data_IF_682446722524
#
_entry.id   IF_682446722524
#
_cell.length_a   1.000
_cell.length_b   1.000
_cell.length_c   1.000
_cell.angle_alpha   90.00
_cell.angle_beta   90.00
_cell.angle_gamma   90.00
#
_symmetry.space_group_name_H-M   'P 1'
#
loop_
_entity.id
_entity.type
_entity.pdbx_description
1 polymer ?
#
# COMPACT_ATOMS: atom_id res chain seq x y z
N UNK A 1 -12.61 2.78 -33.53
CA UNK A 1 -11.69 2.00 -32.11
C UNK A 1 -13.04 1.58 -31.33
N UNK A 2 -12.14 1.27 -30.23
CA UNK A 2 -12.80 0.31 -29.36
C UNK A 2 -13.69 1.30 -28.42
N UNK A 3 -15.14 1.18 -27.84
CA UNK A 3 -15.89 1.45 -27.44
C UNK A 3 -14.97 2.12 -25.84
N UNK A 4 -15.14 3.26 -25.24
CA UNK A 4 -14.19 3.67 -23.76
C UNK A 4 -14.91 2.79 -22.82
N UNK A 5 -15.68 2.18 -22.69
CA UNK A 5 -16.04 1.59 -21.57
C UNK A 5 -15.34 0.21 -21.53
N UNK A 6 -14.95 -0.55 -22.55
CA UNK A 6 -14.09 -1.39 -23.23
C UNK A 6 -12.58 -1.55 -22.78
N UNK A 7 -12.14 -0.52 -23.13
CA UNK A 7 -10.59 0.06 -23.03
C UNK A 7 -10.32 0.17 -21.30
N UNK A 8 -11.13 0.52 -20.56
CA UNK A 8 -11.17 0.88 -19.08
C UNK A 8 -11.49 -0.62 -18.44
N UNK A 9 -12.25 -0.97 -19.03
CA UNK A 9 -12.58 -2.17 -18.25
C UNK A 9 -11.46 -3.25 -18.22
N UNK A 10 -11.15 -3.77 -19.36
CA UNK A 10 -9.65 -4.19 -20.07
C UNK A 10 -8.15 -4.10 -19.22
N UNK A 11 -7.92 -2.50 -18.43
CA UNK A 11 -7.22 -2.11 -17.97
C UNK A 11 -7.88 -2.08 -16.36
N UNK A 12 -8.74 -2.25 -16.17
CA UNK A 12 -8.87 -2.20 -14.52
C UNK A 12 -8.52 -3.42 -13.72
N UNK A 13 -8.42 -4.50 -14.29
CA UNK A 13 -7.85 -5.83 -13.39
C UNK A 13 -6.76 -5.23 -13.23
N UNK A 14 -5.68 -5.16 -14.35
CA UNK A 14 -4.24 -4.86 -13.75
C UNK A 14 -3.78 -3.99 -12.78
N UNK A 15 -4.71 -2.96 -12.69
CA UNK A 15 -4.42 -1.94 -11.73
C UNK A 15 -4.95 -2.50 -10.11
N UNK A 16 -5.95 -3.07 -10.65
CA UNK A 16 -6.58 -4.17 -8.63
C UNK A 16 -5.47 -4.74 -8.32
N UNK A 17 -4.86 -5.62 -9.29
CA UNK A 17 -4.12 -6.24 -9.11
C UNK A 17 -2.60 -5.96 -8.24
N UNK A 18 -2.10 -4.58 -9.20
CA UNK A 18 -0.87 -3.95 -8.92
C UNK A 18 -1.46 -2.98 -7.06
N UNK A 19 -2.56 -2.88 -7.59
CA UNK A 19 -3.36 -2.07 -5.83
C UNK A 19 -3.43 -3.41 -4.57
N UNK A 20 -3.58 -4.17 -5.01
CA UNK A 20 -3.46 -5.57 -4.11
C UNK A 20 -2.13 -5.70 -3.58
N UNK A 21 -1.48 -6.32 -4.24
CA UNK A 21 -0.13 -6.03 -3.84
C UNK A 21 0.66 -5.81 -3.45
N UNK A 22 0.39 -4.50 -3.77
CA UNK A 22 1.25 -3.19 -3.23
C UNK A 22 0.71 -3.00 -1.59
N UNK A 23 -0.92 -3.53 -1.11
CA UNK A 23 -1.26 -3.28 -0.30
C UNK A 23 -1.22 -4.56 0.61
N UNK A 24 -0.95 -5.75 -0.21
CA UNK A 24 -0.42 -6.49 0.98
C UNK A 24 1.06 -6.52 1.48
N UNK A 25 2.16 -6.40 0.44
CA UNK A 25 3.39 -6.39 0.89
C UNK A 25 3.40 -4.60 1.57
N UNK A 26 2.39 -3.58 1.59
CA UNK A 26 2.44 -2.77 2.69
C UNK A 26 2.56 -3.12 3.77
N UNK A 27 1.24 -3.64 3.95
CA UNK A 27 0.70 -4.58 5.40
C UNK A 27 1.72 -4.96 5.73
N UNK A 28 2.29 -6.56 5.05
CA UNK A 28 3.05 -7.19 5.71
C UNK A 28 4.28 -6.59 6.83
N UNK A 29 4.48 -5.18 6.07
CA UNK A 29 6.23 -4.54 6.47
C UNK A 29 5.63 -3.38 7.90
N UNK A 30 4.70 -2.71 7.52
CA UNK A 30 3.93 -1.71 8.39
C UNK A 30 3.26 -2.22 9.56
N UNK A 31 2.52 -3.45 9.93
CA UNK A 31 1.99 -3.67 10.57
C UNK A 31 3.29 -4.61 11.98
N UNK A 32 3.94 -5.56 11.10
CA UNK A 32 5.11 -5.70 12.33
C UNK A 32 6.05 -4.70 12.69
N UNK A 33 6.22 -3.89 11.97
CA UNK A 33 7.14 -2.60 12.13
C UNK A 33 6.75 -1.22 12.91
N UNK A 34 5.53 -1.14 12.89
CA UNK A 34 4.31 -0.39 13.72
C UNK A 34 4.01 -0.54 15.06
N UNK A 35 3.84 -1.75 15.07
CA UNK A 35 3.72 -3.06 16.34
C UNK A 35 5.30 -3.06 17.45
N UNK A 36 6.39 -3.00 16.54
CA UNK A 36 6.95 -3.16 17.35
C UNK A 36 7.79 -1.38 18.03
N UNK A 37 7.61 -0.59 17.18
CA UNK A 37 7.63 0.37 17.69
C UNK A 37 6.63 1.01 18.99
N UNK A 38 5.94 0.38 18.91
CA UNK A 38 4.71 0.93 19.94
C UNK A 38 5.54 0.20 20.89
N UNK A 39 5.68 -1.30 20.64
CA UNK A 39 6.02 -1.92 22.18
C UNK A 39 7.35 -1.05 22.96
N UNK A 40 7.91 -1.29 22.11
CA UNK A 40 9.25 -0.88 22.50
C UNK A 40 9.38 0.96 22.18
N UNK A 41 8.76 1.32 22.58
CA UNK A 41 8.53 3.25 22.54
C UNK A 41 9.69 3.57 23.15
N UNK A 42 10.46 4.82 22.61
CA UNK A 42 11.25 5.44 23.27
C UNK A 42 12.73 4.66 23.36
N UNK A 43 12.30 3.61 22.65
CA UNK A 43 14.03 2.66 22.72
C UNK A 43 14.68 3.20 21.29
N UNK A 44 15.76 2.65 21.32
CA UNK A 44 16.56 2.74 20.15
C UNK A 44 15.84 1.71 18.87
N UNK A 45 14.98 0.93 18.76
CA UNK A 45 14.02 0.54 18.06
C UNK A 45 12.82 1.00 17.26
N UNK A 46 12.21 1.73 18.40
CA UNK A 46 11.44 3.03 17.90
C UNK A 46 11.63 4.05 17.37
N UNK A 47 13.19 4.83 17.64
CA UNK A 47 14.23 5.70 16.84
C UNK A 47 14.16 4.90 15.33
N UNK A 48 14.96 3.83 15.46
CA UNK A 48 15.09 3.47 13.71
C UNK A 48 13.93 3.50 13.14
N UNK A 49 12.89 2.63 13.57
CA UNK A 49 11.76 2.62 12.87
C UNK A 49 10.83 4.05 12.89
N UNK A 50 11.28 5.12 13.25
CA UNK A 50 10.48 6.22 13.05
C UNK A 50 11.40 6.55 11.68
N UNK A 51 13.19 6.89 11.59
CA UNK A 51 14.10 6.86 11.16
C UNK A 51 13.81 6.49 9.42
N UNK A 52 13.72 5.15 9.39
CA UNK A 52 12.88 4.71 8.15
C UNK A 52 12.11 4.95 7.52
N UNK A 53 10.82 5.19 8.51
CA UNK A 53 9.17 5.60 7.97
C UNK A 53 9.16 7.09 7.62
N UNK A 54 10.11 7.95 8.20
CA UNK A 54 10.35 9.15 7.99
C UNK A 54 11.36 9.35 6.46
N UNK A 55 11.69 8.41 6.00
CA UNK A 55 12.59 8.43 4.87
C UNK A 55 11.73 7.97 3.57
N UNK A 56 10.81 6.90 3.96
CA UNK A 56 9.82 6.34 3.11
C UNK A 56 8.46 7.81 2.99
N UNK A 57 8.67 8.23 3.68
CA UNK A 57 7.36 9.55 3.56
C UNK A 57 8.38 10.68 2.70
N UNK A 58 9.68 10.78 3.39
CA UNK A 58 10.48 12.10 2.15
C UNK A 58 10.67 11.91 0.49
N UNK A 59 10.80 10.83 0.37
CA UNK A 59 11.31 10.41 -0.73
C UNK A 59 10.16 9.99 -2.10
N UNK A 60 10.28 11.22 -3.01
CA UNK A 60 9.02 10.77 -4.17
C UNK A 60 9.00 9.33 -4.23
N UNK A 61 7.71 8.84 -4.71
CA UNK A 61 7.62 7.18 -5.35
C UNK A 61 8.27 6.83 -6.45
N UNK A 62 8.06 8.04 -7.47
CA UNK A 62 8.54 8.41 -8.52
C UNK A 62 10.45 7.64 -8.58
N UNK A 63 11.11 8.27 -7.43
CA UNK A 63 12.49 8.31 -7.60
C UNK A 63 12.60 6.90 -6.79
N UNK A 64 11.80 6.03 -6.16
CA UNK A 64 11.66 4.98 -5.54
C UNK A 64 11.77 4.08 -6.47
N UNK A 65 10.71 4.03 -8.17
CA UNK A 65 10.50 3.70 -8.83
C UNK A 65 11.60 3.47 -9.71
N UNK A 66 12.25 4.26 -9.83
CA UNK A 66 13.76 4.52 -10.94
C UNK A 66 14.99 3.89 -9.95
N UNK A 67 14.95 4.25 -9.26
CA UNK A 67 16.25 3.39 -8.48
C UNK A 67 16.02 2.04 -8.36
N UNK A 68 14.26 1.29 -8.10
CA UNK A 68 14.22 -0.03 -7.96
C UNK A 68 14.66 -0.70 -9.85
N UNK A 69 14.19 0.10 -10.85
CA UNK A 69 14.37 0.02 -12.32
C UNK A 69 15.50 -0.08 -12.41
N UNK A 70 15.86 1.07 -12.12
CA UNK A 70 17.82 1.03 -12.35
C UNK A 70 18.70 -0.14 -11.70
N UNK A 71 18.65 -0.57 -10.26
CA UNK A 71 19.30 -1.62 -9.77
C UNK A 71 18.97 -3.11 -10.50
N UNK A 72 17.45 -3.23 -11.21
CA UNK A 72 16.95 -4.62 -11.70
C UNK A 72 17.67 -4.55 -13.13
N UNK A 73 17.54 -3.59 -13.87
CA UNK A 73 18.38 -3.64 -15.36
C UNK A 73 19.77 -3.14 -15.36
N UNK A 74 20.62 -2.63 -14.46
CA UNK A 74 21.79 -2.91 -14.45
C UNK A 74 22.10 -3.74 -12.92
N UNK A 75 22.41 -4.98 -12.55
CA UNK A 75 22.83 -5.47 -11.38
C UNK A 75 23.79 -5.34 -11.34
N UNK A 76 24.58 -4.52 -10.21
CA UNK A 76 26.00 -4.23 -9.75
C UNK A 76 26.60 -5.67 -9.61
N UNK A 77 26.23 -6.62 -9.73
CA UNK A 77 26.94 -8.27 -9.04
C UNK A 77 26.55 -9.12 -10.18
N UNK A 78 27.16 -10.07 -11.00
CA UNK A 78 26.63 -11.11 -11.63
C UNK A 78 25.46 -12.16 -11.09
N UNK A 79 25.87 -12.38 -9.81
CA UNK A 79 24.99 -13.73 -9.41
C UNK A 79 23.43 -12.85 -9.25
N UNK A 80 23.48 -11.20 -8.92
CA UNK A 80 22.23 -10.82 -8.79
C UNK A 80 21.47 -10.73 -10.24
N UNK A 81 22.34 -10.57 -11.41
CA UNK A 81 21.81 -10.69 -12.68
C UNK A 81 20.87 -11.66 -12.97
N UNK A 82 21.24 -13.49 -12.47
CA UNK A 82 21.20 -14.62 -12.83
C UNK A 82 19.88 -14.54 -11.91
N UNK A 83 19.57 -13.92 -10.88
CA UNK A 83 18.36 -14.00 -10.05
C UNK A 83 17.10 -13.46 -10.51
N UNK A 84 17.90 -12.25 -10.99
CA UNK A 84 17.10 -10.98 -11.67
C UNK A 84 16.47 -11.93 -12.74
N UNK A 85 17.28 -12.33 -13.61
CA UNK A 85 16.60 -12.94 -15.11
C UNK A 85 15.70 -14.55 -15.39
N UNK A 86 15.71 -14.88 -13.91
CA UNK A 86 14.69 -16.27 -13.40
C UNK A 86 13.71 -15.37 -12.87
N UNK A 87 13.72 -14.33 -12.23
CA UNK A 87 12.81 -13.40 -11.89
C UNK A 87 11.79 -12.90 -13.12
N UNK A 88 12.72 -12.19 -13.87
CA UNK A 88 11.79 -11.82 -15.21
C UNK A 88 11.12 -12.75 -15.81
N UNK A 89 11.75 -14.12 -16.08
CA UNK A 89 11.42 -15.52 -16.79
C UNK A 89 9.62 -15.86 -16.19
N UNK A 90 9.15 -15.69 -15.00
CA UNK A 90 8.68 -16.22 -14.12
C UNK A 90 7.48 -14.70 -13.99
N UNK A 91 7.82 -13.89 -14.57
CA UNK A 91 6.70 -12.73 -14.94
C UNK A 91 6.45 -11.79 -13.36
N UNK A 92 7.17 -12.01 -12.32
CA UNK A 92 7.63 -11.03 -11.32
C UNK A 92 7.51 -9.80 -11.57
N UNK A 93 8.43 -9.79 -12.09
CA UNK A 93 9.41 -8.43 -11.96
C UNK A 93 8.20 -6.80 -12.63
N UNK A 94 7.03 -7.60 -13.71
CA UNK A 94 5.52 -6.72 -14.06
C UNK A 94 4.70 -6.35 -12.69
N UNK A 95 4.36 -7.12 -11.81
CA UNK A 95 3.85 -6.82 -10.63
C UNK A 95 4.50 -6.24 -9.72
N UNK A 96 5.77 -7.06 -8.83
CA UNK A 96 6.48 -6.73 -7.68
C UNK A 96 7.10 -5.71 -7.70
N UNK A 97 8.00 -5.22 -8.61
CA UNK A 97 8.66 -4.00 -8.80
C UNK A 97 8.07 -2.88 -8.71
N UNK A 98 6.52 -2.49 -9.14
CA UNK A 98 5.54 -1.25 -9.19
C UNK A 98 5.11 -1.54 -7.87
N UNK A 99 4.60 -3.11 -7.24
CA UNK A 99 3.89 -2.75 -6.00
C UNK A 99 4.91 -2.91 -5.15
N UNK A 100 6.31 -3.16 -5.17
CA UNK A 100 7.35 -2.90 -4.07
C UNK A 100 7.21 -0.94 -3.81
N UNK A 101 7.50 -0.39 -5.56
CA UNK A 101 7.47 0.59 -5.50
C UNK A 101 6.34 1.47 -4.36
N UNK A 102 5.18 1.33 -4.76
CA UNK A 102 4.04 1.84 -4.04
C UNK A 102 3.90 1.67 -2.69
N UNK A 103 4.21 0.21 -1.84
CA UNK A 103 3.79 -0.42 -0.85
C UNK A 103 5.27 0.17 -0.14
N UNK A 104 6.12 0.53 -0.58
CA UNK A 104 7.38 1.35 0.01
C UNK A 104 7.07 2.71 0.93
N UNK A 105 6.80 3.49 -0.17
CA UNK A 105 5.91 5.01 -0.18
C UNK A 105 4.95 5.02 0.92
N UNK A 106 4.06 3.88 0.86
CA UNK A 106 2.68 4.23 1.58
C UNK A 106 3.02 3.51 3.02
N UNK A 107 4.38 2.47 3.45
CA UNK A 107 4.58 2.07 4.37
C UNK A 107 4.61 3.11 5.02
N UNK A 108 5.52 4.08 5.26
CA UNK A 108 5.91 5.07 6.15
C UNK A 108 4.66 5.72 6.74
N UNK A 109 3.82 5.85 6.19
CA UNK A 109 2.14 6.51 6.76
C UNK A 109 1.54 5.22 7.74
N UNK A 110 1.71 4.29 6.74
CA UNK A 110 1.01 3.02 7.64
C UNK A 110 1.24 2.21 8.82
N UNK A 111 2.85 1.96 8.77
CA UNK A 111 3.65 2.30 10.21
C UNK A 111 3.34 3.15 11.12
N UNK A 112 3.02 4.39 11.00
CA UNK A 112 3.10 5.06 11.88
C UNK A 112 1.49 5.30 12.51
N UNK A 113 0.54 4.88 11.36
CA UNK A 113 -0.73 4.52 11.82
C UNK A 113 -0.64 3.67 12.74
N UNK A 114 -0.05 2.42 12.97
CA UNK A 114 -0.05 1.38 13.69
C UNK A 114 -0.02 1.48 14.79
N UNK A 115 1.44 2.50 14.44
CA UNK A 115 2.29 2.70 16.09
C UNK A 115 1.53 3.30 16.87
N UNK A 116 0.68 4.28 16.48
CA UNK A 116 -0.07 5.29 16.95
C UNK A 116 -1.78 4.36 17.64
N UNK A 117 -2.25 4.02 16.94
CA UNK A 117 -3.38 3.06 17.23
C UNK A 117 -3.24 2.25 18.35
N UNK A 118 -1.70 1.25 18.27
CA UNK A 118 -1.29 0.00 19.19
C UNK A 118 -1.10 1.08 20.65
N UNK A 119 -0.46 2.62 20.24
CA UNK A 119 -0.17 3.46 21.62
C UNK A 119 -1.37 3.60 22.27
N UNK A 120 -2.48 3.98 22.03
CA UNK A 120 -3.84 4.07 22.15
C UNK A 120 -4.21 3.29 22.95
N UNK A 121 -4.38 2.21 22.36
CA UNK A 121 -5.17 0.90 22.96
C UNK A 121 -4.16 0.58 24.08
N UNK A 122 -3.28 0.43 24.16
CA UNK A 122 -2.01 -0.17 25.00
C UNK A 122 -2.48 0.55 26.44
N UNK A 123 -3.12 1.94 26.08
CA UNK A 123 -3.39 3.21 27.88
C UNK A 123 -4.86 3.19 28.08
N UNK A 124 -5.92 2.13 27.46
CA UNK A 124 -7.22 1.78 27.71
C UNK A 124 -7.21 1.13 29.42
N UNK A 125 -8.35 1.41 29.90
CA UNK A 125 -8.68 0.64 31.11
C UNK A 125 -8.46 -0.85 31.20
N UNK A 126 -9.41 -1.44 30.11
CA UNK A 126 -9.40 -2.91 29.80
C UNK A 126 -8.08 -3.49 29.51
N UNK A 127 -7.20 -3.16 29.13
CA UNK A 127 -5.80 -3.76 29.01
C UNK A 127 -5.50 -3.42 30.80
N UNK A 128 -5.28 -2.66 31.20
CA UNK A 128 -5.07 -2.34 32.63
C UNK A 128 -5.60 -3.77 33.65
N UNK A 129 -7.05 -3.57 33.26
CA UNK A 129 -8.03 -5.15 33.83
C UNK A 129 -7.24 -5.98 32.84
N UNK A 130 -6.87 -6.55 32.09
CA UNK A 130 -6.29 -7.90 31.10
C UNK A 130 -5.09 -7.78 32.38
N UNK A 131 -4.17 -6.87 32.15
CA UNK A 131 -2.89 -7.14 33.45
C UNK A 131 -3.67 -7.44 34.60
N UNK A 132 -4.05 -6.53 35.15
CA UNK A 132 -4.97 -7.24 36.85
C UNK A 132 -5.30 -8.89 37.38
N UNK A 133 -6.04 -9.31 35.52
CA UNK A 133 -6.24 -10.87 36.07
C UNK A 133 -5.33 -11.41 35.08
N UNK A 134 -3.93 -11.57 35.52
CA UNK A 134 -2.59 -12.13 35.43
C UNK A 134 -2.24 -12.36 33.56
N UNK A 135 -2.97 -11.60 32.64
CA UNK A 135 -2.37 -11.99 31.87
C UNK A 135 -1.24 -11.78 31.05
N UNK A 136 -0.11 -12.56 30.36
CA UNK A 136 0.99 -12.44 30.09
C UNK A 136 1.27 -10.92 29.00
N UNK A 137 1.58 -9.94 29.03
CA UNK A 137 2.05 -9.03 27.53
C UNK A 137 1.56 -9.41 26.13
N UNK A 138 2.69 -10.68 25.98
CA UNK A 138 2.19 -11.09 24.83
C UNK A 138 1.05 -11.62 24.35
N UNK A 139 -0.05 -11.89 25.23
CA UNK A 139 -1.47 -12.50 25.36
C UNK A 139 -2.27 -10.79 25.49
N UNK A 140 -2.23 -10.28 25.96
CA UNK A 140 -2.67 -8.38 26.08
C UNK A 140 -2.37 -8.16 24.93
N UNK A 141 -1.06 -7.69 24.30
CA UNK A 141 -0.84 -7.31 22.89
C UNK A 141 -1.80 -8.09 22.12
N UNK A 142 -1.78 -9.12 21.47
CA UNK A 142 -2.16 -9.77 20.59
C UNK A 142 -3.74 -10.22 20.76
N UNK A 143 -4.53 -10.47 21.89
CA UNK A 143 -5.93 -11.08 22.29
C UNK A 143 -6.73 -10.03 22.31
N UNK A 144 -6.03 -8.76 22.69
CA UNK A 144 -6.70 -6.97 23.14
C UNK A 144 -6.31 -6.19 22.86
N UNK A 145 -4.96 -5.38 22.25
CA UNK A 145 -4.65 -4.73 21.82
C UNK A 145 -4.65 -4.61 20.15
N UNK A 146 -3.88 -5.67 19.40
CA UNK A 146 -4.03 -6.04 18.46
C UNK A 146 -5.63 -5.78 17.61
N UNK A 147 -6.46 -6.39 17.82
CA UNK A 147 -7.71 -6.69 17.03
C UNK A 147 -8.52 -5.39 17.34
N UNK A 148 -8.46 -4.82 18.35
CA UNK A 148 -8.99 -3.19 18.53
C UNK A 148 -7.85 -1.95 18.08
N UNK A 149 -6.83 -2.14 17.45
CA UNK A 149 -5.90 -1.10 16.65
C UNK A 149 -6.03 -1.47 15.32
N UNK A 150 -6.47 -2.55 14.64
CA UNK A 150 -7.06 -2.76 13.22
C UNK A 150 -8.22 -2.00 12.99
N UNK A 151 -9.46 -1.68 13.95
CA UNK A 151 -10.45 -1.10 13.73
C UNK A 151 -10.33 0.42 12.91
N UNK A 152 -9.34 0.98 13.65
CA UNK A 152 -9.35 2.36 12.67
C UNK A 152 -8.58 2.34 11.33
N UNK A 153 -7.53 1.02 11.36
CA UNK A 153 -6.58 0.70 10.32
C UNK A 153 -7.69 0.45 9.16
N UNK A 154 -8.53 -0.68 9.21
CA UNK A 154 -9.32 -0.76 8.35
C UNK A 154 -10.03 0.25 7.25
N UNK A 155 -10.28 1.28 7.60
CA UNK A 155 -10.77 2.21 7.58
C UNK A 155 -9.61 3.18 6.08
N UNK A 156 -8.52 3.08 6.61
CA UNK A 156 -7.81 3.49 6.58
C UNK A 156 -7.00 2.88 4.86
N UNK A 157 -7.17 1.58 5.27
CA UNK A 157 -6.94 0.90 4.26
C UNK A 157 -8.05 0.84 2.75
N UNK A 158 -9.39 1.33 3.32
CA UNK A 158 -10.60 0.94 1.89
C UNK A 158 -10.33 2.87 1.43
N UNK A 159 -10.00 3.73 2.26
CA UNK A 159 -9.58 5.08 1.74
C UNK A 159 -8.16 5.07 0.71
N UNK A 160 -7.57 4.13 1.18
CA UNK A 160 -6.03 3.90 0.63
C UNK A 160 -6.00 2.97 -0.95
N UNK A 161 -7.29 2.32 -0.83
CA UNK A 161 -7.54 1.46 -2.21
C UNK A 161 -7.83 2.22 -3.32
N UNK A 162 -9.11 3.46 -2.73
CA UNK A 162 -9.45 4.32 -3.88
C UNK A 162 -8.29 5.72 -4.17
N UNK A 163 -7.40 6.07 -3.31
CA UNK A 163 -6.55 6.68 -3.92
C UNK A 163 -5.24 5.98 -4.71
N UNK A 164 -5.13 4.91 -4.68
CA UNK A 164 -4.21 3.94 -5.46
C UNK A 164 -5.09 3.93 -6.73
N UNK A 165 -6.49 3.55 -7.03
CA UNK A 165 -6.86 4.06 -8.33
C UNK A 165 -6.42 4.50 -9.03
N UNK A 166 -6.41 6.30 -7.91
CA UNK A 166 -6.44 7.11 -9.15
C UNK A 166 -5.11 7.86 -9.37
N UNK A 167 -3.88 6.91 -7.94
CA UNK A 167 -2.78 7.66 -8.15
C UNK A 167 -1.72 7.24 -8.46
N UNK A 168 -1.94 5.83 -9.07
CA UNK A 168 -0.87 4.71 -9.91
C UNK A 168 0.26 5.38 -10.66
N UNK A 169 -0.74 6.24 -11.41
CA UNK A 169 -0.27 6.59 -13.27
C UNK A 169 1.15 6.46 -12.94
N UNK A 170 2.12 7.20 -12.25
CA UNK A 170 3.10 7.40 -12.20
C UNK A 170 4.00 6.64 -12.16
N UNK A 171 3.63 5.10 -11.16
CA UNK A 171 4.19 4.26 -11.31
C UNK A 171 3.82 3.24 -12.27
N UNK A 172 2.84 3.16 -12.61
CA UNK A 172 2.59 2.73 -14.17
C UNK A 172 2.89 3.16 -15.02
N UNK A 173 3.24 4.32 -15.60
CA UNK A 173 3.83 4.61 -16.40
C UNK A 173 5.93 4.06 -16.26
N UNK A 174 6.22 4.39 -15.01
CA UNK A 174 7.58 4.06 -15.52
C UNK A 174 7.59 2.78 -15.56
N UNK A 175 7.14 1.74 -15.04
CA UNK A 175 7.28 0.64 -15.11
C UNK A 175 6.21 -0.27 -16.66
N UNK A 176 6.09 1.40 -17.47
CA UNK A 176 5.24 0.75 -18.23
C UNK A 176 4.40 -0.74 -18.44
N UNK A 177 3.49 -0.21 -16.88
CA UNK A 177 2.20 -1.43 -16.29
C UNK A 177 1.07 -1.00 -17.49
N UNK A 178 0.29 -2.11 -17.57
CA UNK A 178 -0.95 -1.73 -18.40
C UNK A 178 -2.09 -1.72 -18.00
N UNK A 179 -2.11 -0.42 -17.03
CA UNK A 179 -2.93 -0.34 -15.81
C UNK A 179 -4.11 1.48 -16.12
N UNK A 180 -5.28 1.70 -15.48
CA UNK A 180 -5.90 2.68 -15.84
C UNK A 180 -5.30 3.64 -15.53
N UNK A 181 -4.16 4.13 -14.57
CA UNK A 181 -3.41 5.50 -14.82
C UNK A 181 -2.23 5.84 -15.75
N UNK A 182 -2.30 4.58 -16.49
CA UNK A 182 -1.03 4.80 -17.97
C UNK A 182 -2.16 5.15 -18.80
N UNK A 183 -3.42 3.90 -18.92
CA UNK A 183 -4.25 4.37 -20.23
C UNK A 183 -5.21 6.08 -20.44
N UNK A 184 -5.02 6.70 -18.68
CA UNK A 184 -5.17 8.00 -18.67
C UNK A 184 -4.32 9.33 -19.39
N UNK A 185 -3.01 8.46 -18.73
CA UNK A 185 -1.32 9.41 -19.16
C UNK A 185 -1.50 9.41 -20.65
N UNK A 186 -1.98 8.26 -21.34
CA UNK A 186 -1.98 8.52 -22.53
C UNK A 186 -3.16 9.17 -23.56
N UNK A 187 -4.26 9.15 -22.54
CA UNK A 187 -5.20 9.82 -23.66
C UNK A 187 -4.97 11.28 -22.99
N UNK A 188 -4.63 11.73 -22.33
CA UNK A 188 -3.95 12.89 -22.01
C UNK A 188 -3.19 13.53 -22.97
N UNK A 189 -1.96 13.01 -23.25
CA UNK A 189 -1.04 13.40 -24.00
C UNK A 189 -1.48 13.05 -25.63
N UNK A 190 -2.53 12.36 -25.90
CA UNK A 190 -3.08 12.52 -27.35
C UNK A 190 -4.50 13.49 -27.44
N UNK A 191 -4.79 13.97 -26.45
CA UNK A 191 -5.69 14.88 -26.47
C UNK A 191 -7.26 14.26 -26.61
N UNK A 192 -7.35 12.91 -26.14
CA UNK A 192 -8.25 11.89 -26.21
C UNK A 192 -9.71 12.25 -25.23
N UNK A 193 -10.55 13.46 -25.37
CA UNK A 193 -11.22 13.90 -24.45
C UNK A 193 -12.31 13.06 -23.89
N UNK A 194 -12.89 12.17 -25.03
CA UNK A 194 -13.95 10.92 -24.18
C UNK A 194 -13.53 10.49 -23.78
N UNK A 195 -11.96 9.84 -23.65
CA UNK A 195 -11.31 8.60 -22.83
C UNK A 195 -10.80 9.29 -21.66
N UNK A 196 -10.69 10.72 -21.74
CA UNK A 196 -10.19 11.37 -20.33
C UNK A 196 -11.66 11.54 -19.82
N UNK A 197 -12.95 11.90 -19.99
CA UNK A 197 -13.99 11.99 -19.17
C UNK A 197 -14.66 10.63 -18.50
N UNK A 198 -14.56 9.70 -19.92
CA UNK A 198 -14.93 8.36 -19.13
C UNK A 198 -13.78 7.49 -18.33
N UNK A 199 -12.85 7.86 -18.14
CA UNK A 199 -12.14 7.43 -17.25
C UNK A 199 -11.97 8.15 -15.92
N UNK A 200 -12.08 9.74 -15.85
CA UNK A 200 -12.56 10.41 -14.59
C UNK A 200 -14.62 9.88 -13.52
N UNK A 201 -14.73 9.59 -15.02
CA UNK A 201 -16.04 9.01 -14.56
C UNK A 201 -16.19 7.41 -13.66
N UNK A 202 -15.13 6.91 -14.29
CA UNK A 202 -15.16 5.42 -14.09
C UNK A 202 -14.51 5.37 -13.11
N UNK A 203 -13.49 5.95 -12.46
CA UNK A 203 -12.57 6.14 -10.97
C UNK A 203 -13.55 6.76 -10.28
N UNK A 204 -14.13 7.98 -10.60
CA UNK A 204 -15.32 8.38 -9.45
C UNK A 204 -16.19 6.87 -9.03
N UNK A 205 -17.16 6.45 -9.80
CA UNK A 205 -18.05 5.18 -9.69
C UNK A 205 -17.21 4.12 -9.02
N UNK A 206 -15.71 3.99 -9.06
CA UNK A 206 -15.02 2.93 -8.51
C UNK A 206 -15.11 3.42 -6.92
N UNK A 207 -14.63 4.65 -6.56
CA UNK A 207 -14.12 5.04 -5.76
C UNK A 207 -15.36 5.10 -4.70
N UNK A 208 -16.64 5.50 -5.13
CA UNK A 208 -17.50 5.73 -4.53
C UNK A 208 -18.16 4.07 -3.66
N UNK A 209 -18.12 3.01 -4.58
CA UNK A 209 -18.37 1.60 -4.41
C UNK A 209 -17.43 1.47 -3.35
N UNK A 210 -15.80 1.51 -3.06
CA UNK A 210 -14.82 1.27 -2.37
C UNK A 210 -15.85 1.70 -1.16
N UNK A 211 -15.81 3.20 -0.87
CA UNK A 211 -16.38 3.97 0.71
C UNK A 211 -17.11 3.23 0.98
N UNK A 212 -18.26 2.93 -0.11
CA UNK A 212 -19.78 2.29 0.58
C UNK A 212 -19.40 0.87 1.23
N UNK A 213 -18.36 0.49 0.64
CA UNK A 213 -17.91 -1.12 0.89
C UNK A 213 -17.29 -1.08 2.17
N UNK A 214 -15.89 -0.24 2.85
CA UNK A 214 -15.67 0.04 4.18
C UNK A 214 -16.69 0.84 4.53
N UNK A 215 -17.57 1.48 4.70
CA UNK A 215 -18.85 2.42 5.46
C UNK A 215 -19.69 1.01 5.66
N UNK A 216 -19.86 0.04 4.84
CA UNK A 216 -20.98 -1.56 5.39
C UNK A 216 -19.56 -2.30 5.98
N UNK A 217 -18.35 -2.15 6.31
CA UNK A 217 -17.74 -2.87 7.28
C UNK A 217 -17.42 -2.80 8.36
N UNK A 218 -17.71 -1.57 8.92
CA UNK A 218 -17.92 -0.81 10.19
C UNK A 218 -19.62 -1.57 10.73
N UNK A 219 -20.22 -1.97 10.08
CA UNK A 219 -21.19 -2.86 10.65
C UNK A 219 -21.13 -4.16 11.24
N UNK A 220 -20.15 -4.57 10.67
CA UNK A 220 -19.85 -6.16 11.07
C UNK A 220 -18.36 -6.26 12.07
N UNK A 221 -17.85 -4.93 12.38
CA UNK A 221 -16.88 -4.77 13.26
C UNK A 221 -17.06 -4.71 14.80
#
# INVERSE_FOLDING_TARGET
GKPVAELLSERLLPTLKLAFAALLLMLLFAIPLGMLSAVYKNSWIDYLVRGITFLGVSIPNFWVGLILLYVVEDPIRPEAAEAIQKLHEAGFEKIILPAATLAFAMMGKYTRQVRTAVLEELNQDYVTGARARGMTEKEVLWKQVFPNALLPLITLLGLSLGNLLGGTAVVEVIFTYPGLGNLAVQAITAYDYSLIQGYVLWVALIYMVINLLVDMSYTFV
#
